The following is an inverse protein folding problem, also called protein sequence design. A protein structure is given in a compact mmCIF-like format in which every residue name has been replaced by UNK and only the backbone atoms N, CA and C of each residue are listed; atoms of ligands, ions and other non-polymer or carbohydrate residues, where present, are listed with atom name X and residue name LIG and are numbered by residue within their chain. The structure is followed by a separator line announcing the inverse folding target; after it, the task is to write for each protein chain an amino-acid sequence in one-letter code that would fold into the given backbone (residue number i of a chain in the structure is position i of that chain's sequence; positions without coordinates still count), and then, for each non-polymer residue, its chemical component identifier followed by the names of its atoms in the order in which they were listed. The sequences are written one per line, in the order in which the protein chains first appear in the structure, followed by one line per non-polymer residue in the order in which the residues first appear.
data_IF_552855711515
#
_entry.id   IF_552855711515
#
_cell.length_a   1.000
_cell.length_b   1.000
_cell.length_c   1.000
_cell.angle_alpha   90.00
_cell.angle_beta   90.00
_cell.angle_gamma   90.00
#
_symmetry.space_group_name_H-M   'P 1'
#
loop_
_entity.id
_entity.type
_entity.pdbx_description
1 polymer ?
#
# COMPACT_ATOMS: atom_id res chain seq x y z
N UNK A 1 -0.40 -20.22 0.41
CA UNK A 1 -0.74 -19.14 1.33
C UNK A 1 -1.58 -17.76 0.50
N UNK A 2 -2.59 -17.67 0.27
CA UNK A 2 -3.07 -16.53 -0.29
C UNK A 2 -2.30 -15.39 -0.60
N UNK A 3 -2.47 -14.16 -1.54
CA UNK A 3 -1.85 -13.17 -1.86
C UNK A 3 -2.81 -11.89 -1.84
N UNK A 4 -2.60 -11.17 -1.17
CA UNK A 4 -3.52 -9.93 -1.38
C UNK A 4 -2.52 -8.70 -2.37
N UNK A 5 -3.24 -8.15 -3.05
CA UNK A 5 -2.38 -6.91 -3.26
C UNK A 5 -3.42 -5.63 -2.88
N UNK A 6 -2.91 -4.88 -2.60
CA UNK A 6 -3.73 -3.48 -2.30
C UNK A 6 -3.57 -2.15 -2.87
N UNK A 7 -3.95 -1.50 -3.30
CA UNK A 7 -3.70 -0.55 -3.86
C UNK A 7 -4.99 0.79 -3.94
N UNK A 8 -3.96 2.07 -4.37
CA UNK A 8 -5.39 3.15 -4.43
C UNK A 8 -6.22 3.43 -5.34
N UNK A 9 -7.73 2.92 -4.70
CA UNK A 9 -8.70 3.41 -6.11
C UNK A 9 -8.72 4.83 -6.52
N UNK A 10 -8.42 5.18 -7.46
CA UNK A 10 -8.33 5.89 -8.75
C UNK A 10 -9.89 6.37 -8.71
N UNK A 11 -10.76 5.79 -8.52
CA UNK A 11 -12.29 6.27 -9.33
C UNK A 11 -12.91 6.40 -7.70
N UNK A 12 -11.90 6.60 -6.25
CA UNK A 12 -12.77 6.57 -5.09
C UNK A 12 -13.94 7.34 -5.16
N UNK A 13 -15.25 6.90 -4.82
CA UNK A 13 -16.02 8.50 -4.76
C UNK A 13 -16.04 8.79 -3.60
N UNK A 14 -16.03 8.05 -2.03
CA UNK A 14 -15.84 8.43 -0.81
C UNK A 14 -14.61 8.33 -0.40
N UNK A 15 -14.03 8.86 0.82
CA UNK A 15 -13.13 8.11 1.34
C UNK A 15 -13.09 6.75 2.20
N UNK A 16 -14.25 6.18 2.19
CA UNK A 16 -14.34 4.90 2.20
C UNK A 16 -14.36 3.88 1.56
N UNK A 17 -13.65 3.92 0.33
CA UNK A 17 -13.40 3.51 -0.89
C UNK A 17 -11.83 3.80 -1.12
N UNK A 18 -11.48 4.26 -0.36
CA UNK A 18 -9.88 4.80 -0.90
C UNK A 18 -8.31 3.97 -1.56
N UNK A 19 -9.31 2.48 -0.87
CA UNK A 19 -8.27 1.52 -0.86
C UNK A 19 -9.03 0.14 -1.52
N UNK A 20 -8.50 -0.69 -2.60
CA UNK A 20 -9.07 -1.80 -3.43
C UNK A 20 -7.82 -2.48 -3.00
N UNK A 21 -8.65 -3.97 -3.08
CA UNK A 21 -8.05 -4.96 -2.21
C UNK A 21 -8.34 -6.23 -3.67
N UNK A 22 -6.87 -6.60 -4.08
CA UNK A 22 -7.39 -7.40 -4.78
C UNK A 22 -6.95 -8.77 -4.11
N UNK A 23 -7.42 -9.77 -4.28
CA UNK A 23 -7.06 -11.20 -3.94
C UNK A 23 -6.67 -11.73 -5.30
N UNK A 24 -5.48 -12.69 -5.24
CA UNK A 24 -4.13 -12.45 -6.96
C UNK A 24 -4.82 -13.90 -7.16
N UNK A 25 -5.36 -14.74 -6.09
CA UNK A 25 -5.70 -16.17 -6.03
C UNK A 25 -7.02 -16.14 -7.28
N UNK A 26 -7.51 -15.46 -7.05
CA UNK A 26 -8.82 -15.26 -7.57
C UNK A 26 -9.14 -14.15 -9.04
N UNK A 27 -8.27 -13.25 -8.54
CA UNK A 27 -7.78 -12.00 -9.48
C UNK A 27 -9.25 -10.99 -9.17
N UNK A 28 -9.77 -10.88 -8.34
CA UNK A 28 -11.21 -9.81 -8.07
C UNK A 28 -10.76 -9.11 -7.00
N UNK A 29 -11.39 -8.10 -6.85
CA UNK A 29 -11.42 -7.27 -6.05
C UNK A 29 -12.21 -7.68 -4.64
N UNK A 30 -12.16 -8.14 -3.90
CA UNK A 30 -13.00 -8.52 -2.60
C UNK A 30 -13.61 -7.53 -1.48
N UNK A 31 -12.70 -6.31 -1.31
CA UNK A 31 -12.76 -5.20 -0.62
C UNK A 31 -12.61 -4.18 -0.92
N UNK A 32 -13.12 -3.15 -1.03
CA UNK A 32 -13.02 -1.21 -0.88
C UNK A 32 -12.93 -0.69 0.62
N UNK A 33 -11.96 -0.21 0.92
CA UNK A 33 -12.29 0.54 2.11
C UNK A 33 -11.68 1.65 2.32
N UNK A 34 -11.81 2.34 3.37
CA UNK A 34 -10.91 3.96 3.73
C UNK A 34 -9.37 3.58 4.48
N UNK A 35 -9.78 2.66 5.01
CA UNK A 35 -8.21 2.55 6.25
C UNK A 35 -8.29 0.88 6.46
N UNK A 36 -6.95 0.40 6.27
CA UNK A 36 -6.41 -0.99 6.78
C UNK A 36 -5.09 -1.08 7.03
N UNK A 37 -4.93 -1.72 8.34
CA UNK A 37 -4.29 -1.88 9.29
C UNK A 37 -2.97 -3.01 8.90
N UNK A 38 -1.67 -3.14 8.35
CA UNK A 38 -1.58 -4.52 7.65
C UNK A 38 -0.03 -4.71 8.37
N UNK A 39 0.26 -6.26 8.75
CA UNK A 39 1.81 -6.58 8.97
C UNK A 39 2.49 -7.57 7.97
N UNK A 40 3.78 -7.31 8.03
CA UNK A 40 4.41 -7.87 7.06
C UNK A 40 4.48 -7.72 5.72
N UNK A 41 4.45 -6.42 5.45
CA UNK A 41 3.95 -6.12 3.99
C UNK A 41 4.71 -5.61 2.88
N UNK A 42 4.94 -5.85 2.08
CA UNK A 42 5.87 -5.62 0.68
C UNK A 42 5.15 -4.29 -0.11
N UNK A 43 5.98 -3.44 -0.46
CA UNK A 43 5.96 -2.28 -1.33
C UNK A 43 6.49 -2.83 -2.99
N UNK A 44 5.68 -2.87 -3.54
CA UNK A 44 5.95 -3.41 -5.17
C UNK A 44 5.44 -2.36 -5.97
N UNK A 45 6.53 -2.20 -6.81
CA UNK A 45 6.32 -1.10 -7.95
C UNK A 45 6.83 -2.13 -9.41
N UNK A 46 6.12 -2.22 -10.18
CA UNK A 46 5.91 -2.95 -11.40
C UNK A 46 6.54 -2.14 -12.49
N UNK A 47 7.80 -2.50 -13.08
CA UNK A 47 9.01 -1.57 -13.85
C UNK A 47 8.29 -0.89 -15.17
N UNK A 48 7.49 -1.89 -15.56
CA UNK A 48 6.68 -1.62 -17.04
C UNK A 48 5.47 -0.46 -17.13
N UNK A 49 5.03 -0.61 -15.48
CA UNK A 49 3.34 0.03 -15.33
C UNK A 49 4.32 1.76 -15.04
N UNK A 50 5.21 1.42 -14.57
CA UNK A 50 6.02 2.70 -13.63
C UNK A 50 6.38 3.25 -15.01
N UNK A 51 7.32 2.87 -16.25
CA UNK A 51 7.94 3.73 -17.23
C UNK A 51 6.57 3.92 -17.58
N UNK A 52 5.31 3.45 -17.92
CA UNK A 52 4.54 3.44 -19.03
C UNK A 52 3.76 5.38 -18.34
N UNK A 53 4.02 5.29 -17.24
CA UNK A 53 3.32 6.23 -16.51
C UNK A 53 4.28 7.06 -16.77
N UNK A 54 5.36 7.78 -16.27
CA UNK A 54 6.45 8.35 -16.08
C UNK A 54 6.30 8.99 -17.98
N UNK A 55 6.20 8.26 -18.81
CA UNK A 55 6.23 8.32 -20.20
C UNK A 55 4.95 8.99 -21.08
N UNK A 56 4.07 8.74 -20.36
CA UNK A 56 2.79 9.13 -20.98
C UNK A 56 1.88 10.17 -20.13
N UNK A 57 2.80 10.33 -18.41
CA UNK A 57 1.62 11.44 -17.05
C UNK A 57 0.55 10.84 -17.32
N UNK A 58 -0.15 9.60 -17.60
CA UNK A 58 -0.99 9.11 -17.57
C UNK A 58 -1.36 8.23 -16.72
N UNK A 59 -2.34 7.87 -15.18
CA UNK A 59 -2.58 7.05 -14.16
C UNK A 59 -2.91 5.82 -14.42
N UNK A 60 -1.83 5.07 -13.67
CA UNK A 60 -1.93 3.18 -13.90
C UNK A 60 -2.50 2.50 -12.83
N UNK A 61 -2.23 1.64 -12.17
CA UNK A 61 -2.39 1.06 -11.00
C UNK A 61 -0.89 0.01 -11.90
N UNK A 62 0.06 0.28 -10.90
CA UNK A 62 1.05 -0.46 -10.88
C UNK A 62 1.87 -0.62 -9.85
N UNK A 63 1.44 0.12 -8.98
CA UNK A 63 2.08 -0.10 -7.30
C UNK A 63 1.42 -0.16 -6.08
N UNK A 64 1.42 -1.51 -5.50
CA UNK A 64 0.43 -1.64 -4.22
C UNK A 64 1.28 -2.11 -3.21
N UNK A 65 1.00 -2.33 -2.16
CA UNK A 65 0.69 -2.78 -1.11
C UNK A 65 0.67 -4.42 -1.01
N UNK A 66 1.53 -5.48 -0.84
CA UNK A 66 1.19 -6.94 -0.86
C UNK A 66 1.84 -7.75 0.24
N UNK A 67 0.87 -8.02 0.97
CA UNK A 67 0.74 -9.58 2.11
C UNK A 67 -0.03 -10.70 1.38
N UNK A 68 1.10 -11.54 2.07
CA UNK A 68 0.92 -12.84 2.41
C UNK A 68 0.26 -13.58 3.77
N UNK A 69 -1.18 -14.26 3.54
CA UNK A 69 -1.98 -14.20 4.47
C UNK A 69 -2.35 -15.41 4.04
N UNK A 70 -3.05 -16.62 5.76
CA UNK A 70 -4.37 -17.67 5.45
C UNK A 70 -5.64 -17.35 4.85
N UNK A 71 -5.52 -15.75 5.54
CA UNK A 71 -7.30 -15.57 4.80
C UNK A 71 -7.29 -13.96 4.75
N UNK A 72 -8.17 -13.47 4.08
CA UNK A 72 -8.05 -11.61 4.08
C UNK A 72 -7.90 -11.50 5.93
N UNK A 73 -9.14 -12.26 6.43
CA UNK A 73 -9.46 -11.66 7.72
C UNK A 73 -7.90 -12.01 8.52
N UNK A 74 -7.46 -12.51 8.56
CA UNK A 74 -6.37 -13.02 8.79
C UNK A 74 -5.02 -11.83 8.66
N UNK A 75 -5.30 -11.13 7.69
CA UNK A 75 -4.30 -9.80 7.27
C UNK A 75 -4.46 -8.73 7.76
N UNK A 76 -5.88 -8.33 8.29
CA UNK A 76 -6.48 -7.52 8.97
C UNK A 76 -6.45 -7.67 10.40
N UNK A 77 -6.26 -8.76 11.28
CA UNK A 77 -6.67 -9.10 12.38
C UNK A 77 -5.02 -8.72 12.92
N UNK A 78 -4.29 -9.21 12.80
CA UNK A 78 -2.56 -8.86 13.21
C UNK A 78 -2.39 -7.46 13.08
N UNK A 79 -3.17 -6.67 11.91
CA UNK A 79 -2.69 -4.99 12.15
C UNK A 79 -3.35 -4.56 12.74
N UNK A 80 -4.69 -4.91 13.05
CA UNK A 80 -5.52 -3.82 13.56
C UNK A 80 -4.82 -4.11 15.21
N UNK A 81 -4.56 -5.45 15.74
CA UNK A 81 -3.70 -5.76 17.24
C UNK A 81 -2.32 -4.64 17.34
N UNK A 82 -1.58 -4.12 16.40
CA UNK A 82 -0.89 -3.49 16.02
C UNK A 82 -0.95 -2.36 16.49
N UNK A 83 -2.11 -1.72 15.69
CA UNK A 83 -2.41 -0.52 15.67
C UNK A 83 -3.02 0.21 17.07
N UNK A 84 -3.89 -1.34 18.10
CA UNK A 84 -3.78 -0.33 19.48
C UNK A 84 -2.90 -0.77 20.73
N UNK A 85 -1.56 -1.50 20.12
CA UNK A 85 -0.47 -0.95 21.38
C UNK A 85 -0.20 0.33 21.59
N UNK A 86 -0.81 1.12 20.55
CA UNK A 86 -0.38 2.80 20.63
C UNK A 86 1.05 3.30 21.18
N UNK A 87 2.15 2.53 20.67
CA UNK A 87 3.66 2.69 21.07
C UNK A 87 4.15 2.75 19.61
N UNK A 88 3.77 3.06 18.31
CA UNK A 88 4.41 2.91 17.25
C UNK A 88 5.21 4.37 16.85
N UNK A 89 6.46 4.63 16.27
CA UNK A 89 6.50 6.03 15.53
C UNK A 89 6.51 5.00 13.97
N UNK A 90 5.61 5.81 13.26
CA UNK A 90 5.61 5.37 11.99
C UNK A 90 6.02 6.74 11.07
N UNK A 91 6.86 6.58 9.72
CA UNK A 91 7.25 7.31 8.96
C UNK A 91 6.62 7.53 7.48
N UNK A 92 5.87 8.52 6.90
CA UNK A 92 5.21 8.47 5.71
C UNK A 92 6.20 7.77 4.94
N UNK A 93 5.54 7.17 3.94
CA UNK A 93 6.26 6.29 2.64
C UNK A 93 5.41 6.72 1.36
N UNK A 94 5.77 6.88 0.32
CA UNK A 94 4.63 7.24 -1.07
C UNK A 94 5.48 6.29 -2.00
N UNK A 95 4.68 6.39 -3.27
CA UNK A 95 5.51 6.57 -4.89
C UNK A 95 5.32 7.84 -5.67
N UNK A 96 6.10 7.98 -6.22
CA UNK A 96 5.85 9.32 -7.06
C UNK A 96 6.21 9.01 -8.54
N UNK A 97 5.59 7.99 -9.38
CA UNK A 97 5.91 7.72 -10.75
C UNK A 97 6.26 8.82 -11.60
N UNK A 98 5.12 9.86 -11.27
CA UNK A 98 5.84 10.89 -12.29
C UNK A 98 6.76 11.74 -12.25
N UNK A 99 7.40 11.62 -10.81
CA UNK A 99 8.59 12.10 -10.81
C UNK A 99 9.80 11.30 -11.13
N UNK A 100 9.67 9.99 -11.95
CA UNK A 100 10.66 8.89 -12.04
C UNK A 100 10.70 8.20 -11.24
N UNK A 101 10.23 8.55 -9.99
CA UNK A 101 10.19 7.08 -9.11
C UNK A 101 10.01 5.64 -9.33
N UNK A 102 10.85 4.88 -8.91
CA UNK A 102 11.14 3.74 -9.60
C UNK A 102 10.49 2.44 -8.50
N UNK A 103 10.45 3.04 -6.66
CA UNK A 103 10.28 2.99 -5.68
C UNK A 103 9.76 3.35 -4.54
N UNK A 104 8.62 2.89 -3.93
CA UNK A 104 8.07 3.62 -2.41
C UNK A 104 9.56 4.30 -2.01
N UNK A 105 9.59 5.56 -1.24
CA UNK A 105 10.15 6.17 -0.69
C UNK A 105 9.60 6.49 1.04
N UNK A 106 10.78 6.91 1.65
CA UNK A 106 10.14 7.71 2.94
C UNK A 106 10.12 9.20 2.31
N UNK A 107 9.23 9.96 2.70
CA UNK A 107 8.87 11.52 2.99
C UNK A 107 9.29 12.25 4.22
N UNK A 108 9.24 12.07 4.75
CA UNK A 108 9.91 12.42 6.30
C UNK A 108 10.81 11.27 6.89
N UNK A 109 11.16 11.81 8.98
CA UNK A 109 11.74 11.17 9.18
C UNK A 109 13.52 10.84 8.84
N UNK A 110 14.29 10.61 9.62
CA UNK A 110 15.48 10.20 9.45
C UNK A 110 15.96 9.52 8.13
N UNK A 111 14.75 8.48 7.33
CA UNK A 111 15.39 8.00 6.06
C UNK A 111 14.49 8.60 5.18
N UNK A 112 14.18 9.56 5.01
CA UNK A 112 13.22 10.42 3.81
C UNK A 112 14.35 10.18 2.95
N UNK A 113 13.84 10.39 1.98
CA UNK A 113 14.29 9.45 0.25
C UNK A 113 14.76 8.54 0.17
N UNK A 114 14.81 7.63 0.97
CA UNK A 114 15.34 6.40 0.88
C UNK A 114 14.66 5.31 0.38
N UNK A 115 14.77 3.91 -0.51
CA UNK A 115 13.79 3.47 -0.98
C UNK A 115 13.02 2.44 0.23
N UNK A 116 12.07 1.81 0.29
CA UNK A 116 11.38 0.66 0.88
C UNK A 116 10.52 -0.03 0.38
N UNK A 117 11.10 -1.52 0.43
CA UNK A 117 10.18 -2.57 -0.76
C UNK A 117 9.60 -3.41 0.69
N UNK A 118 9.92 -3.39 1.51
CA UNK A 118 9.47 -4.71 3.19
C UNK A 118 9.03 -3.70 4.04
N UNK A 119 8.37 -3.92 4.93
CA UNK A 119 7.76 -2.90 6.11
C UNK A 119 7.28 -4.12 6.95
N UNK A 120 7.81 -4.24 8.16
CA UNK A 120 7.18 -4.61 9.37
C UNK A 120 5.43 -4.14 9.38
N UNK A 121 5.20 -3.22 8.94
CA UNK A 121 4.03 -2.84 9.38
C UNK A 121 3.46 -2.08 8.59
N UNK A 122 2.41 -2.03 8.10
CA UNK A 122 2.20 -0.69 6.96
C UNK A 122 0.62 0.05 7.32
N UNK A 123 0.02 1.08 7.88
CA UNK A 123 -1.41 1.91 7.79
C UNK A 123 -1.55 3.04 6.60
N UNK A 124 -2.75 2.29 6.01
CA UNK A 124 -3.15 2.56 4.87
C UNK A 124 -4.75 3.42 5.25
N UNK A 125 -4.23 4.75 5.00
CA UNK A 125 -5.41 5.64 5.31
C UNK A 125 -6.46 6.45 4.58
N UNK A 126 -8.19 7.03 4.96
CA UNK A 126 -8.94 7.61 3.79
C UNK A 126 -8.50 8.47 3.38
N UNK A 127 -7.36 9.34 3.78
CA UNK A 127 -6.90 10.53 2.90
C UNK A 127 -5.80 9.99 2.09
N UNK A 128 -5.75 8.38 1.97
CA UNK A 128 -4.47 7.89 0.90
C UNK A 128 -3.24 7.92 1.28
N UNK A 129 -3.00 8.22 2.14
CA UNK A 129 -1.84 7.92 3.03
C UNK A 129 -1.19 6.94 3.04
N UNK A 130 -0.11 6.65 3.45
CA UNK A 130 0.73 5.16 3.54
C UNK A 130 2.10 5.97 4.77
N UNK A 131 2.01 4.81 6.21
CA UNK A 131 2.59 5.24 7.50
C UNK A 131 3.06 3.91 7.96
N UNK A 132 4.50 3.58 7.59
CA UNK A 132 5.08 2.38 7.82
C UNK A 132 6.18 2.18 8.84
N UNK A 133 6.32 1.16 9.59
CA UNK A 133 7.61 0.78 10.18
C UNK A 133 8.26 0.19 9.94
#
# INVERSE_FOLDING_TARGET
MPTFDIYRNLHASSPDETWSVIDRTTGRVIVRTGHLNLTGAALVVQPAGARKVFATQTKNVHAFVRVKAKSWNDAIAEGEAFANDGNHIEWRATYRPKLGWDSFRYVEGPYAGQPVTLTEFAILNSAGRMYIR
#
